data_IF_862556353523
#
_entry.id   IF_862556353523
#
_cell.length_a   1.000
_cell.length_b   1.000
_cell.length_c   1.000
_cell.angle_alpha   90.00
_cell.angle_beta   90.00
_cell.angle_gamma   90.00
#
_symmetry.space_group_name_H-M   'P 1'
#
loop_
_entity.id
_entity.type
_entity.pdbx_description
1 polymer ?
#
# COMPACT_ATOMS: atom_id res chain seq x y z
N UNK A 1 -8.93 -13.39 16.84
CA UNK A 1 -8.48 -13.75 16.14
C UNK A 1 -7.96 -13.39 15.21
N UNK A 2 -5.97 -14.12 15.01
CA UNK A 2 -5.81 -13.42 13.82
C UNK A 2 -6.24 -14.29 12.63
N UNK A 3 -6.17 -13.23 11.75
CA UNK A 3 -6.63 -13.64 10.48
C UNK A 3 -5.50 -13.84 9.42
N UNK A 4 -5.74 -14.68 8.67
CA UNK A 4 -4.55 -14.64 7.51
C UNK A 4 -5.36 -13.86 5.76
N UNK A 5 -4.89 -13.94 4.89
CA UNK A 5 -5.20 -13.45 3.54
C UNK A 5 -5.48 -14.30 3.12
N UNK A 6 -6.96 -14.48 2.92
CA UNK A 6 -7.71 -15.08 2.19
C UNK A 6 -7.00 -14.95 0.09
N UNK A 7 -6.35 -15.83 -0.27
CA UNK A 7 -5.66 -15.89 -2.04
C UNK A 7 -6.39 -15.72 -3.20
N UNK A 8 -7.79 -16.49 -2.58
CA UNK A 8 -8.90 -16.01 -3.94
C UNK A 8 -9.55 -14.53 -3.90
N UNK A 9 -9.76 -14.20 -2.86
CA UNK A 9 -10.77 -12.47 -2.25
C UNK A 9 -9.33 -11.40 -2.85
N UNK A 10 -9.96 -10.79 -3.70
CA UNK A 10 -9.57 -9.29 -3.87
C UNK A 10 -8.86 -8.93 -2.85
N UNK A 11 -7.63 -7.79 -3.06
CA UNK A 11 -6.83 -7.33 -2.01
C UNK A 11 -6.30 -6.11 -2.50
N UNK A 12 -6.60 -4.93 -1.78
CA UNK A 12 -5.53 -3.80 -1.80
C UNK A 12 -4.79 -3.52 -0.81
N UNK A 13 -3.04 -3.89 -1.20
CA UNK A 13 -2.42 -4.14 -0.32
C UNK A 13 -1.43 -2.29 0.08
N UNK A 14 -1.64 -1.98 0.70
CA UNK A 14 -1.11 -0.39 1.32
C UNK A 14 -0.30 -0.49 2.42
N UNK A 15 0.03 1.04 2.31
CA UNK A 15 1.16 1.58 3.60
C UNK A 15 0.54 2.87 3.19
N UNK A 16 0.75 3.57 4.91
CA UNK A 16 0.21 4.86 4.72
C UNK A 16 1.86 5.55 4.65
N UNK A 17 2.63 5.24 4.14
CA UNK A 17 3.85 6.10 4.39
C UNK A 17 4.16 6.75 2.34
N UNK A 18 3.16 5.60 1.84
CA UNK A 18 3.27 5.50 0.65
C UNK A 18 2.07 6.94 -0.23
N UNK A 19 2.64 7.74 -0.83
CA UNK A 19 1.96 8.98 -1.10
C UNK A 19 0.78 8.49 -2.46
N UNK A 20 1.49 7.18 -2.87
CA UNK A 20 1.26 6.90 -4.38
C UNK A 20 -0.39 5.85 -3.90
N UNK A 21 -0.63 5.06 -2.62
CA UNK A 21 -1.47 4.17 -2.07
C UNK A 21 -2.37 5.29 -1.40
N UNK A 22 -2.29 6.79 -1.18
CA UNK A 22 -3.13 8.07 -1.25
C UNK A 22 -3.90 8.29 -2.06
N UNK A 23 -3.03 8.67 -3.40
CA UNK A 23 -3.75 9.21 -4.40
C UNK A 23 -4.27 8.14 -5.39
N UNK A 24 -4.09 6.59 -5.30
CA UNK A 24 -4.68 5.36 -5.85
C UNK A 24 -5.65 5.09 -5.10
N UNK A 25 -6.20 5.40 -3.51
CA UNK A 25 -7.52 5.25 -2.66
C UNK A 25 -8.36 7.01 -2.97
N UNK A 26 -7.80 7.91 -3.03
CA UNK A 26 -8.59 8.77 -3.47
C UNK A 26 -9.29 8.95 -4.64
N UNK A 27 -9.32 7.56 -5.95
CA UNK A 27 -9.25 7.20 -6.99
C UNK A 27 -10.54 6.02 -6.42
N UNK A 28 -11.22 5.59 -5.59
CA UNK A 28 -12.23 4.51 -5.25
C UNK A 28 -13.10 4.15 -6.19
N UNK A 29 -13.81 5.45 -6.51
CA UNK A 29 -14.78 5.40 -7.53
C UNK A 29 -14.74 4.97 -8.51
N UNK A 30 -13.58 4.81 -9.00
CA UNK A 30 -13.22 4.78 -10.50
C UNK A 30 -12.53 2.94 -10.03
N UNK A 31 -12.21 2.24 -9.42
CA UNK A 31 -11.61 0.91 -9.16
C UNK A 31 -12.84 -0.15 -9.45
N UNK A 32 -12.16 -1.25 -10.58
CA UNK A 32 -13.36 -2.56 -10.85
C UNK A 32 -13.97 -2.83 -9.82
N UNK A 33 -15.64 -3.01 -10.18
CA UNK A 33 -16.68 -3.85 -8.97
C UNK A 33 -16.59 -4.80 -7.67
N UNK A 34 -14.89 -5.19 -7.97
CA UNK A 34 -14.57 -5.91 -6.81
C UNK A 34 -14.74 -5.61 -5.52
N UNK A 35 -15.15 -6.40 -4.58
CA UNK A 35 -14.92 -6.82 -3.27
C UNK A 35 -13.64 -6.67 -2.55
N UNK A 36 -12.48 -5.61 -2.90
CA UNK A 36 -11.19 -5.50 -2.47
C UNK A 36 -11.36 -5.62 -0.78
N UNK A 37 -10.35 -5.82 -0.16
CA UNK A 37 -9.96 -5.73 1.37
C UNK A 37 -8.78 -5.16 1.19
N UNK A 38 -8.73 -3.96 1.95
CA UNK A 38 -8.05 -3.20 2.62
C UNK A 38 -6.86 -4.08 3.38
N UNK A 39 -5.69 -4.25 2.87
CA UNK A 39 -4.78 -4.67 3.58
C UNK A 39 -3.43 -3.96 3.95
N UNK A 40 -3.50 -4.12 5.07
CA UNK A 40 -2.31 -3.03 5.81
C UNK A 40 -0.98 -4.07 5.63
N UNK A 41 0.00 -3.06 5.26
CA UNK A 41 1.42 -4.30 4.92
C UNK A 41 2.50 -3.47 5.32
N UNK A 42 3.58 -3.55 5.82
CA UNK A 42 5.14 -2.71 6.02
C UNK A 42 6.29 -2.67 4.99
N UNK A 43 5.94 -1.95 4.13
CA UNK A 43 6.46 -1.19 3.00
C UNK A 43 8.34 -1.34 3.15
N UNK A 44 8.60 -1.25 4.78
CA UNK A 44 10.09 -1.35 4.97
C UNK A 44 10.75 -2.77 4.87
N UNK A 45 9.27 -3.52 5.11
CA UNK A 45 9.63 -5.43 5.42
C UNK A 45 9.31 -5.89 4.33
N UNK A 46 8.71 -5.28 3.19
CA UNK A 46 8.94 -5.68 1.92
C UNK A 46 9.89 -5.63 0.93
N UNK A 47 10.83 -4.03 1.37
CA UNK A 47 11.74 -4.26 0.59
C UNK A 47 13.27 -5.00 1.60
N UNK A 48 13.02 -5.28 2.76
CA UNK A 48 13.71 -5.74 3.00
C UNK A 48 13.50 -7.99 2.77
N UNK A 49 12.58 -8.02 2.38
CA UNK A 49 12.65 -9.18 2.28
C UNK A 49 12.97 -9.50 0.61
N UNK A 50 12.96 -8.40 -0.28
CA UNK A 50 12.92 -8.35 -1.36
C UNK A 50 14.97 -7.96 -1.75
N UNK A 51 15.16 -7.84 -0.90
CA UNK A 51 16.87 -6.98 -0.82
C UNK A 51 16.65 -6.00 -1.53
N UNK A 52 15.63 -4.45 -1.79
CA UNK A 52 15.34 -3.97 -2.86
C UNK A 52 15.73 -2.38 -1.67
N UNK A 53 16.57 -1.57 -2.24
CA UNK A 53 17.33 -0.77 -1.21
C UNK A 53 15.72 0.18 -1.13
N UNK A 54 16.06 1.12 -0.31
CA UNK A 54 14.41 2.05 0.27
C UNK A 54 14.62 2.81 -0.59
N UNK A 55 13.26 3.42 -1.36
CA UNK A 55 14.09 4.40 -2.31
C UNK A 55 13.72 5.74 -1.83
N UNK A 56 13.83 6.16 -0.27
CA UNK A 56 14.06 7.14 0.17
C UNK A 56 15.08 7.21 0.50
N UNK A 57 15.98 6.18 0.88
CA UNK A 57 17.60 6.49 1.09
C UNK A 57 18.17 6.55 -0.21
N UNK A 58 17.73 6.81 -1.33
CA UNK A 58 18.32 7.40 -2.39
C UNK A 58 18.27 8.73 -2.52
N UNK A 59 18.71 9.95 -2.08
CA UNK A 59 18.43 11.14 -2.36
C UNK A 59 17.13 12.03 -3.36
N UNK A 60 18.43 11.32 -4.57
CA UNK A 60 17.73 12.02 -6.01
C UNK A 60 16.45 11.08 -6.55
N UNK A 61 16.72 9.77 -6.35
CA UNK A 61 14.88 9.24 -6.56
C UNK A 61 13.86 9.58 -5.43
N UNK A 62 14.51 9.97 -4.04
CA UNK A 62 13.32 10.52 -3.59
C UNK A 62 12.97 12.08 -3.54
N UNK A 63 13.77 12.84 -3.99
CA UNK A 63 13.50 13.68 -5.02
C UNK A 63 12.65 13.76 -5.90
N UNK A 64 12.73 13.10 -6.54
CA UNK A 64 11.67 12.50 -7.94
C UNK A 64 10.55 12.32 -7.32
N UNK A 65 10.78 11.29 -6.43
CA UNK A 65 9.27 10.82 -5.86
C UNK A 65 8.33 11.89 -5.30
N UNK A 66 8.56 12.71 -4.85
CA UNK A 66 7.90 13.79 -4.13
C UNK A 66 7.30 14.87 -5.49
N UNK A 67 7.83 15.04 -6.11
CA UNK A 67 7.86 16.04 -7.20
C UNK A 67 6.61 15.35 -8.60
N UNK A 68 6.59 13.37 -8.30
CA UNK A 68 6.18 13.01 -9.10
C UNK A 68 4.30 12.84 -8.35
N UNK A 69 4.92 12.70 -7.23
CA UNK A 69 3.48 12.37 -6.59
C UNK A 69 2.71 13.98 -6.55
N UNK A 70 3.60 15.17 -6.16
CA UNK A 70 2.64 16.20 -6.19
C UNK A 70 2.08 16.64 -7.89
N UNK A 71 3.00 16.35 -8.86
CA UNK A 71 2.52 16.54 -10.03
C UNK A 71 1.05 15.49 -10.77
N UNK A 72 1.36 14.08 -9.68
CA UNK A 72 -0.13 12.59 -10.09
C UNK A 72 -1.13 13.70 -9.05
N UNK A 73 -1.28 14.27 -8.19
CA UNK A 73 -1.98 14.78 -7.49
C UNK A 73 -2.84 16.26 -8.37
N UNK A 74 -2.19 17.02 -8.65
CA UNK A 74 -2.29 18.07 -9.34
C UNK A 74 -3.19 17.05 -10.76
N UNK A 75 -2.87 16.29 -11.75
CA UNK A 75 -3.44 16.02 -12.86
C UNK A 75 -4.72 15.10 -12.40
N UNK A 76 -4.74 14.59 -10.99
CA UNK A 76 -6.03 13.75 -10.21
C UNK A 76 -6.91 14.66 -9.94
N UNK A 77 -6.56 16.18 -9.65
CA UNK A 77 -7.46 17.14 -9.08
C UNK A 77 -7.80 16.82 -7.42
N UNK A 78 -6.48 15.80 -6.69
CA UNK A 78 -6.14 15.13 -5.47
C UNK A 78 -5.93 16.64 -4.16
N UNK A 79 -5.92 17.14 -3.95
CA UNK A 79 -4.98 18.03 -2.49
C UNK A 79 -4.10 16.66 -2.18
N UNK A 80 -2.76 17.20 -2.45
CA UNK A 80 -1.94 16.54 -1.52
C UNK A 80 -0.72 18.06 -1.12
N UNK A 81 -0.44 17.48 0.23
CA UNK A 81 0.64 18.29 0.80
C UNK A 81 1.29 17.39 1.73
N UNK A 82 2.90 17.53 1.47
CA UNK A 82 3.57 17.16 2.23
C UNK A 82 3.72 16.74 3.70
N UNK A 83 4.08 15.71 4.92
CA UNK A 83 4.22 15.51 6.13
C UNK A 83 5.51 16.34 6.01
N UNK A 84 5.58 17.22 7.91
CA UNK A 84 7.06 17.50 8.15
C UNK A 84 8.19 16.81 7.86
N UNK A 85 8.04 15.39 7.69
CA UNK A 85 9.16 14.16 7.69
C UNK A 85 8.50 13.21 6.19
N UNK A 86 9.47 12.81 5.45
CA UNK A 86 9.32 11.38 4.88
C UNK A 86 10.50 11.04 4.07
N UNK A 87 10.48 9.80 4.70
CA UNK A 87 9.71 8.49 5.30
C UNK A 87 9.84 8.91 6.32
N UNK A 88 8.00 8.78 6.95
CA UNK A 88 7.78 8.49 8.64
C UNK A 88 7.41 7.21 8.91
N UNK A 89 7.49 6.91 10.15
CA UNK A 89 7.08 5.79 10.82
C UNK A 89 5.46 5.56 10.51
N UNK A 90 5.06 5.06 9.33
CA UNK A 90 3.77 4.54 9.45
C UNK A 90 3.29 3.48 10.14
N UNK A 91 4.02 2.55 11.65
CA UNK A 91 3.81 1.60 12.16
C UNK A 91 2.37 2.34 12.97
N UNK A 92 2.32 3.37 13.60
CA UNK A 92 0.90 3.49 14.32
C UNK A 92 -0.05 3.71 13.85
N UNK A 93 0.00 4.67 12.72
CA UNK A 93 -1.32 4.53 11.58
C UNK A 93 -1.49 2.80 11.49
N UNK A 94 -0.72 1.99 10.62
CA UNK A 94 -1.17 0.88 10.58
C UNK A 94 -2.30 -0.01 11.30
N UNK A 95 -1.28 0.13 13.03
CA UNK A 95 -1.71 -0.68 13.41
C UNK A 95 -3.69 0.18 14.14
N UNK A 96 -3.50 1.10 14.14
CA UNK A 96 -4.39 1.78 14.39
C UNK A 96 -5.77 1.57 12.95
N UNK A 97 -5.29 1.18 11.82
CA UNK A 97 -6.03 0.81 10.79
C UNK A 97 -6.73 -0.38 10.98
N UNK A 98 -5.61 -1.18 11.74
CA UNK A 98 -6.52 -2.78 11.88
C UNK A 98 -7.19 -2.74 13.46
N UNK A 99 -7.08 -1.80 13.71
CA UNK A 99 -8.04 -2.06 15.46
C UNK A 99 -9.38 -1.42 15.17
N UNK A 100 -9.27 -0.61 14.10
CA UNK A 100 -10.55 0.22 13.08
C UNK A 100 -10.93 -0.98 12.38
N UNK A 101 -10.74 -2.46 12.36
CA UNK A 101 -11.19 -3.32 11.78
C UNK A 101 -10.70 -3.00 10.20
N UNK A 102 -10.26 -2.03 9.39
CA UNK A 102 -9.48 -2.22 8.35
C UNK A 102 -10.95 -1.53 7.40
N UNK A 103 -11.61 -0.73 7.70
CA UNK A 103 -12.59 0.05 6.78
C UNK A 103 -12.29 0.88 5.87
N UNK A 104 -12.36 0.95 4.66
CA UNK A 104 -12.29 1.78 3.75
C UNK A 104 -12.06 3.68 4.17
N UNK A 105 -12.92 3.43 4.64
CA UNK A 105 -13.45 5.29 4.79
C UNK A 105 -12.78 5.38 6.29
N UNK A 106 -12.34 4.80 6.99
CA UNK A 106 -11.29 4.81 8.10
C UNK A 106 -9.88 5.12 7.43
N UNK A 107 -10.01 3.46 6.73
CA UNK A 107 -7.96 4.08 6.08
C UNK A 107 -8.02 5.02 5.18
N UNK A 108 -9.07 6.12 4.34
CA UNK A 108 -9.24 7.18 3.41
C UNK A 108 -8.58 8.25 4.98
N UNK A 109 -9.70 8.32 5.51
CA UNK A 109 -9.37 9.82 6.77
C UNK A 109 -7.98 9.47 6.96
N UNK A 110 -7.24 8.23 7.53
CA UNK A 110 -6.09 8.15 8.32
C UNK A 110 -5.26 8.67 7.03
N UNK A 111 -5.27 8.40 5.58
CA UNK A 111 -3.89 8.77 4.64
C UNK A 111 -4.60 10.40 4.55
N UNK A 112 -6.05 10.66 4.33
CA UNK A 112 -6.18 12.47 4.28
C UNK A 112 -5.60 12.96 5.62
N UNK A 113 -5.43 12.56 6.54
CA UNK A 113 -4.88 13.41 7.73
C UNK A 113 -2.81 13.07 7.37
N UNK A 114 -2.72 12.58 7.00
CA UNK A 114 -1.17 12.57 6.53
C UNK A 114 -1.20 13.58 5.45
N UNK A 115 -1.74 13.02 4.30
CA UNK A 115 -1.37 13.32 2.56
C UNK A 115 -1.98 14.66 2.65
N UNK A 116 -3.41 14.71 3.16
CA UNK A 116 -4.74 15.86 2.26
C UNK A 116 -4.44 17.31 3.15
N UNK A 117 -4.09 16.80 4.71
CA UNK A 117 -3.51 18.18 5.51
C UNK A 117 -2.09 18.31 5.78
N UNK A 118 -0.97 17.20 5.21
CA UNK A 118 -0.01 17.14 5.55
C UNK A 118 0.46 17.03 6.89
N UNK A 119 -0.25 16.44 7.95
CA UNK A 119 0.10 16.13 9.51
C UNK A 119 1.18 15.07 9.26
N UNK A 120 1.95 15.05 10.59
CA UNK A 120 2.42 14.17 10.88
C UNK A 120 1.73 13.13 12.05
N UNK A 121 2.01 11.50 11.30
CA UNK A 121 1.25 10.66 12.18
C UNK A 121 2.45 9.99 13.59
N UNK A 122 3.35 10.30 13.31
CA UNK A 122 4.62 9.42 13.92
C UNK A 122 4.39 10.36 15.79
N UNK A 123 4.68 11.31 16.18
CA UNK A 123 4.74 12.37 16.98
C UNK A 123 3.41 11.78 18.00
N UNK A 124 3.51 12.27 19.48
CA UNK A 124 2.60 11.86 20.57
C UNK A 124 1.16 12.70 20.04
N UNK A 125 1.48 13.87 20.16
CA UNK A 125 0.43 14.96 19.42
C UNK A 125 -0.81 14.86 18.34
N UNK A 126 0.39 14.13 17.48
CA UNK A 126 -0.32 13.93 15.80
C UNK A 126 -1.13 12.85 15.99
N UNK A 127 -0.20 11.85 16.52
CA UNK A 127 -1.37 10.28 16.79
C UNK A 127 -2.32 10.63 17.55
N UNK A 128 -2.64 11.28 18.63
CA UNK A 128 -4.00 11.73 19.73
C UNK A 128 -4.97 12.39 18.57
N UNK A 129 -4.41 13.02 17.68
CA UNK A 129 -5.04 13.77 16.61
C UNK A 129 -5.60 13.20 15.89
N UNK A 130 -5.06 11.96 15.27
CA UNK A 130 -5.47 11.15 14.10
C UNK A 130 -6.53 10.19 14.71
N UNK A 131 -6.22 9.72 16.10
CA UNK A 131 -7.26 8.91 16.87
C UNK A 131 -8.81 9.79 16.77
N UNK A 132 -8.06 10.89 17.37
CA UNK A 132 -9.87 11.56 17.51
C UNK A 132 -10.21 12.04 16.02
N UNK A 133 -9.36 12.21 15.18
CA UNK A 133 -10.33 11.89 13.61
C UNK A 133 -11.06 11.09 13.39
N UNK A 134 -10.15 9.67 13.23
CA UNK A 134 -11.18 8.50 13.11
C UNK A 134 -12.16 8.24 14.00
N UNK A 135 -12.44 8.89 15.47
CA UNK A 135 -13.55 8.01 16.11
C UNK A 135 -12.73 6.96 17.11
N UNK A 136 -11.60 6.49 16.94
CA UNK A 136 -10.99 5.76 17.88
C UNK A 136 -10.96 6.07 19.22
N UNK A 137 -11.58 6.07 20.52
CA UNK A 137 -10.81 6.19 21.56
C UNK A 137 -10.21 5.30 21.94
N UNK A 138 -8.97 5.87 23.10
CA UNK A 138 -7.83 4.61 23.70
C UNK A 138 -6.88 4.17 22.15
N UNK A 139 -6.76 4.86 21.30
CA UNK A 139 -5.86 4.11 20.06
C UNK A 139 -4.31 3.90 19.99
N UNK A 140 -3.96 4.53 21.13
CA UNK A 140 -2.69 4.26 21.93
C UNK A 140 -2.46 3.33 22.25
N UNK A 141 -3.86 2.60 22.97
CA UNK A 141 -3.59 1.29 23.79
C UNK A 141 -3.87 0.16 22.94
N UNK A 142 -4.98 0.71 22.06
CA UNK A 142 -5.21 -0.75 21.06
C UNK A 142 -3.97 -0.80 20.32
N UNK A 143 -3.05 -0.05 20.07
CA UNK A 143 -2.24 -0.64 18.92
C UNK A 143 -1.15 -1.30 19.58
N UNK A 144 -1.25 -1.22 20.76
CA UNK A 144 -0.02 -1.98 21.84
C UNK A 144 -0.70 -3.70 22.28
N UNK A 145 -1.68 -3.88 21.84
CA UNK A 145 -2.30 -4.88 21.49
C UNK A 145 -1.69 -6.36 21.04
N UNK A 146 -1.20 -7.22 21.69
CA UNK A 146 -0.82 -8.09 21.17
C UNK A 146 -1.11 -8.54 19.88
N UNK A 147 -2.41 -8.76 19.64
CA UNK A 147 -3.15 -9.15 18.51
C UNK A 147 -3.39 -8.55 17.21
N UNK A 148 -3.31 -7.13 17.72
CA UNK A 148 -3.37 -5.65 16.76
C UNK A 148 -1.58 -5.97 15.97
N UNK A 149 -0.80 -5.99 16.87
CA UNK A 149 0.63 -6.02 16.17
C UNK A 149 1.27 -7.61 15.07
N UNK A 150 0.36 -8.97 16.16
CA UNK A 150 0.54 -10.15 15.37
C UNK A 150 -0.24 -10.14 14.13
N UNK A 151 -1.37 -9.52 14.07
CA UNK A 151 -2.23 -9.29 12.86
C UNK A 151 -1.53 -8.56 11.61
N UNK A 152 -0.49 -7.18 11.77
CA UNK A 152 -0.10 -6.42 11.09
C UNK A 152 1.09 -7.40 10.06
N UNK A 153 2.14 -8.11 11.48
CA UNK A 153 3.33 -9.34 10.86
C UNK A 153 2.35 -10.45 9.77
N UNK A 154 1.10 -10.72 9.92
CA UNK A 154 0.63 -11.87 9.93
C UNK A 154 0.63 -11.32 8.26
N UNK A 155 0.07 -10.14 8.17
CA UNK A 155 -0.55 -9.62 6.78
C UNK A 155 0.67 -9.25 6.08
N UNK A 156 1.93 -8.81 6.52
CA UNK A 156 3.18 -8.81 5.80
C UNK A 156 3.46 -9.88 5.20
N UNK A 157 3.77 -10.97 6.31
CA UNK A 157 4.39 -11.92 6.08
C UNK A 157 3.72 -13.25 4.67
N UNK A 158 1.95 -12.40 4.69
CA UNK A 158 1.18 -13.74 3.88
C UNK A 158 1.09 -12.57 2.27
N UNK A 159 1.21 -11.72 2.49
CA UNK A 159 1.36 -10.53 1.48
C UNK A 159 2.92 -10.98 0.43
N UNK A 160 3.73 -11.11 1.44
CA UNK A 160 5.42 -11.41 0.78
C UNK A 160 5.17 -12.63 0.08
N UNK A 161 4.36 -13.64 1.13
CA UNK A 161 4.45 -14.97 0.66
C UNK A 161 3.65 -15.13 -0.91
N UNK A 162 2.44 -13.94 -1.07
CA UNK A 162 1.72 -13.92 -2.43
C UNK A 162 2.74 -13.46 -3.63
N UNK A 163 3.96 -12.80 -3.50
CA UNK A 163 4.87 -12.45 -4.09
C UNK A 163 4.65 -10.75 -4.36
N UNK A 164 3.76 -9.79 -3.17
CA UNK A 164 3.83 -8.85 -2.95
C UNK A 164 5.31 -7.85 -2.65
N UNK A 165 5.57 -6.98 -3.64
CA UNK A 165 6.96 -6.28 -3.47
C UNK A 165 6.66 -4.80 -3.38
N UNK A 166 5.77 -4.39 -3.43
CA UNK A 166 5.48 -2.83 -3.17
C UNK A 166 4.27 -2.18 -2.89
N UNK A 167 3.94 -1.32 -2.50
CA UNK A 167 2.57 -0.50 -2.69
C UNK A 167 2.54 0.62 -3.25
N UNK A 168 1.23 0.76 -3.81
CA UNK A 168 -0.02 -0.13 -3.59
C UNK A 168 0.29 -0.97 -4.05
N UNK A 169 -0.73 -1.89 -4.12
CA UNK A 169 -0.81 -3.04 -5.02
C UNK A 169 -2.28 -3.64 -4.66
N UNK A 170 -2.55 -3.74 -5.89
CA UNK A 170 -4.01 -4.79 -6.06
C UNK A 170 -3.78 -6.28 -6.57
N UNK A 171 -4.80 -6.79 -5.98
CA UNK A 171 -4.53 -8.74 -5.90
C UNK A 171 -5.70 -8.93 -6.17
N UNK A 172 -6.13 -9.17 -7.70
CA UNK A 172 -7.08 -9.91 -8.44
C UNK A 172 -6.83 -11.16 -9.49
N UNK A 173 -7.85 -12.58 -9.29
CA UNK A 173 -7.46 -13.27 -10.55
C UNK A 173 -5.97 -13.63 -9.84
N UNK A 174 -5.51 -13.70 -8.85
CA UNK A 174 -4.12 -14.60 -8.31
C UNK A 174 -3.09 -13.67 -9.81
N UNK A 175 -3.38 -12.26 -9.83
CA UNK A 175 -2.14 -11.64 -10.23
C UNK A 175 -2.48 -10.00 -9.53
N UNK A 176 -1.31 -9.91 -9.61
CA UNK A 176 -0.57 -8.40 -9.04
C UNK A 176 -0.37 -7.08 -9.77
N UNK A 177 -1.18 -5.96 -9.62
CA UNK A 177 -1.32 -4.64 -10.30
C UNK A 177 -0.49 -3.68 -9.17
N UNK A 178 0.65 -3.40 -9.56
CA UNK A 178 1.51 -2.63 -8.60
C UNK A 178 2.15 -1.01 -9.30
N UNK A 179 1.28 -0.12 -8.38
CA UNK A 179 1.22 1.35 -8.67
C UNK A 179 0.15 2.11 -8.70
N UNK A 180 -0.24 2.97 -9.07
CA UNK A 180 -1.04 4.23 -8.83
C UNK A 180 -1.40 3.82 -10.26
N UNK A 181 -0.14 4.00 -10.90
CA UNK A 181 -0.13 3.72 -12.66
C UNK A 181 -0.72 2.75 -13.30
N UNK A 182 -1.22 1.63 -12.52
CA UNK A 182 -1.28 0.05 -13.06
C UNK A 182 -3.37 0.65 -13.02
N UNK A 183 -3.25 1.41 -12.31
CA UNK A 183 -4.98 1.23 -12.50
C UNK A 183 -5.86 0.97 -13.68
N UNK A 184 -5.14 1.39 -14.85
CA UNK A 184 -5.69 1.30 -15.97
C UNK A 184 -5.33 -0.16 -16.45
N UNK A 185 -4.68 -0.76 -16.63
CA UNK A 185 -4.61 -2.17 -16.70
C UNK A 185 -5.06 -2.98 -15.80
N UNK A 186 -5.53 -2.78 -14.49
CA UNK A 186 -6.46 -3.22 -13.57
C UNK A 186 -8.19 -2.84 -14.71
N UNK A 187 -8.36 -1.88 -14.38
CA UNK A 187 -9.82 -1.63 -15.23
C UNK A 187 -10.09 -2.97 -16.44
N UNK A 188 -8.51 -3.06 -17.26
CA UNK A 188 -8.68 -3.52 -18.59
C UNK A 188 -8.82 -5.00 -18.21
N UNK A 189 -8.28 -5.53 -16.87
CA UNK A 189 -8.08 -7.02 -16.93
C UNK A 189 -9.32 -7.33 -15.77
N UNK A 190 -9.69 -6.33 -15.54
CA UNK A 190 -11.35 -6.44 -14.78
C UNK A 190 -12.40 -6.78 -16.06
N UNK A 191 -12.06 -6.17 -17.07
CA UNK A 191 -13.35 -6.28 -17.83
C UNK A 191 -12.95 -7.62 -19.07
N UNK A 192 -11.40 -7.55 -19.38
CA UNK A 192 -11.14 -8.20 -20.07
C UNK A 192 -10.18 -9.91 -19.60
N UNK A 193 -10.55 -10.48 -18.88
CA UNK A 193 -9.85 -10.97 -17.72
C UNK A 193 -8.73 -12.61 -18.36
N UNK A 194 -9.00 -12.79 -19.93
CA UNK A 194 -8.52 -13.53 -20.52
C UNK A 194 -7.31 -12.28 -21.26
N UNK A 195 -7.04 -11.27 -21.80
CA UNK A 195 -6.02 -10.82 -22.02
C UNK A 195 -4.57 -11.39 -21.24
N UNK A 196 -4.42 -11.82 -19.98
CA UNK A 196 -4.02 -12.46 -19.37
C UNK A 196 -3.62 -14.03 -19.48
N UNK A 197 -4.30 -14.03 -20.46
CA UNK A 197 -4.22 -15.75 -21.20
C UNK A 197 -3.53 -15.02 -22.61
N UNK A 198 -3.74 -14.05 -22.99
CA UNK A 198 -3.46 -14.25 -24.18
C UNK A 198 -1.54 -15.20 -24.41
N UNK A 199 -1.30 -15.67 -26.34
CA UNK A 199 -0.38 -15.78 -26.31
C UNK A 199 0.77 -15.03 -26.16
N UNK A 200 1.00 -13.91 -26.16
CA UNK A 200 2.01 -12.96 -26.04
C UNK A 200 2.29 -12.81 -24.96
N UNK A 201 0.86 -12.49 -23.87
CA UNK A 201 1.23 -12.47 -22.09
C UNK A 201 2.54 -13.75 -21.64
N UNK A 202 1.38 -14.82 -21.75
CA UNK A 202 2.21 -16.18 -21.40
C UNK A 202 3.42 -16.24 -21.70
N UNK A 203 4.01 -15.77 -23.27
CA UNK A 203 5.26 -16.01 -23.80
C UNK A 203 6.14 -15.18 -22.83
N UNK A 204 5.53 -13.92 -22.65
CA UNK A 204 6.49 -12.79 -21.45
C UNK A 204 6.77 -13.26 -20.61
N UNK A 205 5.66 -13.68 -19.71
CA UNK A 205 5.66 -14.10 -18.53
C UNK A 205 6.86 -15.60 -18.12
N UNK A 206 7.17 -16.41 -19.18
CA UNK A 206 7.84 -17.06 -18.92
C UNK A 206 9.62 -16.78 -19.67
N UNK A 207 9.43 -15.77 -20.17
CA UNK A 207 11.41 -15.02 -20.21
C UNK A 207 12.12 -15.67 -19.72
N UNK A 208 13.46 -16.28 -20.22
CA UNK A 208 14.52 -16.05 -19.28
C UNK A 208 15.00 -14.66 -18.61
N UNK A 209 15.76 -14.53 -17.58
CA UNK A 209 16.26 -13.85 -16.86
C UNK A 209 17.53 -13.79 -17.67
N UNK A 210 17.66 -12.37 -18.19
CA UNK A 210 19.08 -12.09 -18.57
C UNK A 210 20.14 -11.58 -17.99
N UNK A 211 19.71 -11.73 -16.55
CA UNK A 211 20.93 -11.60 -15.15
C UNK A 211 21.74 -12.83 -15.50
N UNK A 212 22.39 -12.67 -14.87
CA UNK A 212 23.59 -14.00 -14.77
C UNK A 212 22.78 -14.95 -13.53
N UNK A 213 23.35 -15.99 -13.63
CA UNK A 213 22.49 -16.84 -12.26
C UNK A 213 23.63 -16.61 -11.50
N UNK A 214 22.82 -16.47 -9.99
CA UNK A 214 24.33 -16.39 -9.00
C UNK A 214 25.20 -17.49 -8.70
N UNK A 215 24.95 -18.52 -9.72
CA UNK A 215 25.67 -19.78 -9.64
C UNK A 215 27.43 -19.48 -11.00
N UNK A 216 27.06 -18.71 -11.47
CA UNK A 216 28.39 -17.70 -11.92
C UNK A 216 28.44 -17.29 -11.95
N UNK A 217 28.66 -16.03 -10.97
CA UNK A 217 29.34 -14.93 -10.42
C UNK A 217 30.75 -15.38 -9.23
#
# INVERSE_FOLDING_TARGET
MIRGIDANQPAWFYDFVSPFSYLLLEQYDKWPGFDFVPTPVLLSDLYRHWGTPYGGAIPAKRIFTYRHALFRAEQLGIPLKMPPAHPFDSVKPMLLAIAAGGEFACVREIFRFIWREGRDPSSEEGFEQLCERVGIAHGETLIEEEAVRAQLRRYTNDAIAMGVFGVPTFWMNKQLFWGEDALPMVLYCARSPNWLDSREVKRISTLPSGLASPETA
#
